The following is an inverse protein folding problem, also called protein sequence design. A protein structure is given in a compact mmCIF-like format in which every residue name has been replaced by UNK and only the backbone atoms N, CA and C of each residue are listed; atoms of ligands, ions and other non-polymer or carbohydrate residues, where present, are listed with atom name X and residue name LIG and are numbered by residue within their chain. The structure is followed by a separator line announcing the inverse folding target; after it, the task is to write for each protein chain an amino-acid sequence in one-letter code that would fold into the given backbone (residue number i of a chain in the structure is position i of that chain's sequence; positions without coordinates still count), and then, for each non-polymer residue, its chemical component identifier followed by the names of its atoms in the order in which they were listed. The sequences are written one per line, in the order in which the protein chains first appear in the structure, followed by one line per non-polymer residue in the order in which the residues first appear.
data_IF_404770222449
#
_entry.id   IF_404770222449
#
_cell.length_a   1.000
_cell.length_b   1.000
_cell.length_c   1.000
_cell.angle_alpha   90.00
_cell.angle_beta   90.00
_cell.angle_gamma   90.00
#
_symmetry.space_group_name_H-M   'P 1'
#
loop_
_entity.id
_entity.type
_entity.pdbx_description
1 polymer ?
#
# COMPACT_ATOMS: atom_id res chain seq x y z
N UNK A 1 4.72 16.30 7.56
CA UNK A 1 4.22 15.13 8.29
C UNK A 1 3.79 14.27 7.29
N UNK A 2 4.98 13.09 6.98
CA UNK A 2 4.49 12.13 6.13
C UNK A 2 4.65 10.57 6.74
N UNK A 3 3.96 10.58 7.95
CA UNK A 3 3.77 9.53 8.69
C UNK A 3 2.45 8.84 9.14
N UNK A 4 1.56 9.25 8.37
CA UNK A 4 -0.32 9.10 8.29
C UNK A 4 -0.42 7.83 8.00
N UNK A 5 0.09 7.01 6.72
CA UNK A 5 -0.24 6.08 5.93
C UNK A 5 -0.08 4.80 6.37
N UNK A 6 0.77 4.55 7.02
CA UNK A 6 1.02 3.38 7.56
C UNK A 6 0.22 2.47 8.61
N UNK A 7 -0.51 3.71 9.47
CA UNK A 7 -1.20 2.91 10.75
C UNK A 7 -2.94 2.50 11.15
N UNK A 8 -2.86 2.65 8.91
CA UNK A 8 -4.42 2.05 8.91
C UNK A 8 -4.54 0.50 9.18
N UNK A 9 -4.66 0.66 10.49
CA UNK A 9 -5.58 -0.46 10.44
C UNK A 9 -6.96 -0.24 11.05
N UNK A 10 -7.68 0.07 10.00
CA UNK A 10 -9.50 0.70 10.68
C UNK A 10 -9.48 -1.09 9.55
N UNK A 11 -10.39 -1.67 10.11
CA UNK A 11 -10.82 -2.75 9.64
C UNK A 11 -12.50 -2.27 9.06
N UNK A 12 -12.65 -1.27 8.69
CA UNK A 12 -13.90 -0.59 8.56
C UNK A 12 -13.91 -0.12 6.94
N UNK A 13 -12.44 -0.22 6.64
CA UNK A 13 -12.15 0.00 5.04
C UNK A 13 -11.94 -0.82 4.22
N UNK A 14 -12.62 -0.69 2.87
CA UNK A 14 -13.12 -1.88 1.90
C UNK A 14 -11.16 -2.10 1.31
N UNK A 15 -10.37 -3.28 1.84
CA UNK A 15 -9.44 -3.51 1.56
C UNK A 15 -9.08 -3.28 0.09
N UNK A 16 -7.59 -2.48 0.15
CA UNK A 16 -7.48 -1.92 -1.50
C UNK A 16 -6.25 -3.06 -1.97
N UNK A 17 -7.22 -3.74 -3.17
CA UNK A 17 -6.60 -4.48 -4.09
C UNK A 17 -5.51 -4.18 -5.16
N UNK A 18 -4.06 -4.81 -5.50
CA UNK A 18 -3.61 -4.21 -6.66
C UNK A 18 -4.22 -3.81 -7.88
N UNK A 19 -5.56 -4.49 -8.06
CA UNK A 19 -6.79 -4.16 -9.39
C UNK A 19 -6.94 -2.52 -9.13
N UNK A 20 -7.21 -2.25 -8.15
CA UNK A 20 -7.78 -0.58 -7.90
C UNK A 20 -6.32 0.39 -7.90
N UNK A 21 -5.28 -0.28 -7.04
CA UNK A 21 -4.18 0.14 -7.70
C UNK A 21 -3.96 0.65 -8.81
N UNK A 22 -3.93 -0.40 -9.77
CA UNK A 22 -3.83 -0.57 -11.32
C UNK A 22 -4.56 0.40 -11.90
N UNK A 23 -5.67 0.09 -11.84
CA UNK A 23 -6.67 1.30 -12.15
C UNK A 23 -6.74 2.68 -11.65
N UNK A 24 -6.59 3.19 -10.47
CA UNK A 24 -6.55 4.45 -10.30
C UNK A 24 -4.96 5.06 -10.98
N UNK A 25 -4.02 4.42 -11.19
CA UNK A 25 -2.97 4.54 -11.92
C UNK A 25 -2.99 4.82 -13.22
N UNK A 26 -3.29 4.31 -14.15
CA UNK A 26 -3.99 4.18 -15.22
C UNK A 26 -4.77 5.28 -15.27
N UNK A 27 -5.83 5.60 -14.49
CA UNK A 27 -6.70 6.70 -15.43
C UNK A 27 -5.89 8.27 -14.88
N UNK A 28 -5.31 8.48 -13.55
CA UNK A 28 -4.01 9.23 -13.46
C UNK A 28 -2.92 9.75 -15.08
N UNK A 29 -2.73 8.42 -15.05
CA UNK A 29 -1.58 8.58 -16.69
C UNK A 29 -2.25 9.21 -17.50
N UNK A 30 -3.58 8.68 -18.19
CA UNK A 30 -4.10 9.03 -19.20
C UNK A 30 -4.75 10.80 -18.79
N UNK A 31 -4.93 11.19 -17.47
CA UNK A 31 -5.40 12.65 -17.20
C UNK A 31 -4.05 13.88 -17.69
N UNK A 32 -2.97 13.08 -16.92
CA UNK A 32 -1.81 13.59 -17.26
C UNK A 32 -1.11 13.68 -18.76
N UNK A 33 -1.18 12.43 -19.61
CA UNK A 33 -1.28 12.43 -20.83
C UNK A 33 -1.87 13.06 -21.36
N UNK A 34 -3.16 13.60 -21.43
CA UNK A 34 -3.99 14.69 -21.69
C UNK A 34 -3.07 15.87 -21.47
N UNK A 35 -3.63 16.37 -19.93
CA UNK A 35 -2.78 17.44 -19.65
C UNK A 35 -1.33 17.81 -20.19
N UNK A 36 -0.57 17.16 -20.84
CA UNK A 36 0.42 17.45 -21.17
C UNK A 36 0.56 18.06 -22.72
N UNK A 37 -0.84 17.61 -23.09
CA UNK A 37 -1.07 18.51 -24.21
C UNK A 37 -1.78 19.01 -24.86
N UNK A 38 -2.29 20.17 -22.98
CA UNK A 38 -3.18 21.01 -23.26
C UNK A 38 -4.75 20.87 -23.08
N UNK A 39 -4.69 19.31 -22.64
CA UNK A 39 -6.34 19.02 -23.09
C UNK A 39 -6.64 18.94 -21.43
N UNK A 40 -7.50 19.75 -21.04
CA UNK A 40 -8.18 19.73 -19.78
C UNK A 40 -9.34 18.28 -19.68
N UNK A 41 -8.92 17.04 -19.70
CA UNK A 41 -9.90 15.91 -19.22
C UNK A 41 -9.24 15.02 -18.01
N UNK A 42 -10.53 14.58 -17.10
CA UNK A 42 -10.53 13.97 -15.90
C UNK A 42 -10.76 12.55 -16.49
N UNK A 43 -10.05 11.52 -15.97
CA UNK A 43 -10.23 10.04 -16.38
C UNK A 43 -10.37 10.00 -15.24
N UNK A 44 -11.86 9.00 -14.96
CA UNK A 44 -12.00 8.36 -13.59
C UNK A 44 -11.86 6.65 -13.56
N UNK A 45 -11.06 6.14 -12.80
CA UNK A 45 -11.29 4.51 -12.38
C UNK A 45 -13.30 4.16 -12.12
N UNK A 46 -13.30 2.84 -12.76
CA UNK A 46 -14.31 2.28 -12.58
C UNK A 46 -14.89 1.85 -11.35
N UNK A 47 -13.69 1.67 -10.02
CA UNK A 47 -14.23 1.52 -9.03
C UNK A 47 -14.37 2.55 -7.94
N UNK A 48 -14.96 2.35 -7.06
CA UNK A 48 -15.22 3.05 -5.71
C UNK A 48 -13.84 3.57 -5.18
N UNK A 49 -13.17 2.34 -4.78
CA UNK A 49 -11.73 2.03 -4.67
C UNK A 49 -10.75 2.79 -4.94
N UNK A 50 -11.10 2.47 -6.56
CA UNK A 50 -9.74 3.24 -7.42
C UNK A 50 -10.24 5.00 -7.76
N UNK A 51 -11.48 5.17 -7.53
CA UNK A 51 -11.62 6.64 -7.77
C UNK A 51 -11.06 7.27 -6.39
N UNK A 52 -10.97 6.84 -5.33
CA UNK A 52 -11.07 6.98 -3.89
C UNK A 52 -9.16 7.54 -4.09
N UNK A 53 -8.54 6.14 -4.26
CA UNK A 53 -7.21 6.09 -4.37
C UNK A 53 -6.69 7.26 -5.60
N UNK A 54 -7.26 7.54 -6.60
CA UNK A 54 -7.06 8.28 -7.43
C UNK A 54 -6.63 9.75 -7.01
N UNK A 55 -8.28 10.22 -6.66
CA UNK A 55 -8.29 11.52 -5.55
C UNK A 55 -7.24 11.66 -4.76
N UNK A 56 -7.01 10.69 -3.79
CA UNK A 56 -5.93 10.58 -2.61
C UNK A 56 -4.44 10.87 -3.58
N UNK A 57 -4.23 10.63 -4.02
CA UNK A 57 -2.93 10.54 -4.98
C UNK A 57 -2.90 12.22 -5.54
N UNK A 58 -3.77 13.03 -6.47
CA UNK A 58 -3.84 13.78 -7.17
C UNK A 58 -3.58 14.86 -6.06
N UNK A 59 -4.77 15.11 -4.88
CA UNK A 59 -4.92 15.91 -4.06
C UNK A 59 -3.08 15.76 -3.33
N UNK A 60 -2.15 14.44 -3.11
CA UNK A 60 -1.04 14.96 -2.54
C UNK A 60 -0.29 15.70 -3.99
N UNK A 61 -0.56 15.31 -4.53
CA UNK A 61 0.23 15.73 -6.31
C UNK A 61 -0.68 17.51 -5.98
N UNK A 62 -1.04 18.23 -5.79
CA UNK A 62 -1.34 19.20 -5.75
C UNK A 62 -0.87 20.01 -4.78
N UNK A 63 -1.00 19.08 -3.55
CA UNK A 63 -0.51 20.23 -2.35
C UNK A 63 1.23 20.01 -2.78
N UNK A 64 2.10 19.15 -3.53
CA UNK A 64 3.55 19.40 -3.92
C UNK A 64 3.27 20.05 -4.20
N UNK A 65 2.73 20.61 -5.61
CA UNK A 65 2.86 21.42 -6.70
C UNK A 65 2.76 22.95 -5.91
N UNK A 66 1.74 23.17 -4.68
CA UNK A 66 1.39 24.17 -4.13
C UNK A 66 2.80 24.89 -3.29
N UNK A 67 3.32 23.68 -2.80
CA UNK A 67 4.61 23.50 -1.74
C UNK A 67 5.53 24.18 -2.56
N UNK A 68 5.55 24.34 -3.68
CA UNK A 68 6.88 25.18 -4.87
C UNK A 68 7.09 23.64 -5.46
N UNK A 69 6.64 22.45 -5.34
CA UNK A 69 7.94 21.88 -6.16
C UNK A 69 7.07 21.67 -7.63
N UNK A 70 8.04 21.58 -8.46
CA UNK A 70 7.83 21.55 -9.68
C UNK A 70 7.89 19.75 -10.47
N UNK A 71 6.14 18.96 -10.39
CA UNK A 71 6.11 18.03 -11.10
C UNK A 71 5.87 18.29 -12.33
N UNK A 72 6.41 17.93 -13.29
CA UNK A 72 5.57 18.30 -15.13
C UNK A 72 4.65 16.87 -14.94
N UNK A 73 3.50 17.50 -16.14
CA UNK A 73 2.49 16.45 -16.11
C UNK A 73 3.26 15.37 -17.18
N UNK A 74 4.20 15.32 -18.01
CA UNK A 74 4.93 13.95 -18.44
C UNK A 74 5.35 13.21 -17.48
N UNK A 75 6.55 13.78 -16.73
CA UNK A 75 6.75 13.03 -15.26
C UNK A 75 5.68 12.11 -14.48
N UNK A 76 4.78 12.96 -14.29
CA UNK A 76 3.67 12.21 -13.63
C UNK A 76 2.68 11.49 -14.08
N UNK A 77 2.62 11.67 -15.89
CA UNK A 77 2.13 10.41 -16.69
C UNK A 77 3.39 9.20 -16.82
N UNK A 78 4.00 9.72 -16.76
CA UNK A 78 5.64 8.31 -16.45
C UNK A 78 5.57 7.53 -15.08
N UNK A 79 5.57 8.24 -14.37
CA UNK A 79 5.29 7.45 -12.99
C UNK A 79 3.89 6.82 -12.31
N UNK A 80 3.08 7.53 -13.17
CA UNK A 80 1.52 6.75 -12.60
C UNK A 80 1.72 5.20 -14.18
N UNK A 81 2.20 4.98 -15.37
CA UNK A 81 2.19 4.05 -16.20
C UNK A 81 3.36 3.25 -15.44
N UNK A 82 4.77 3.71 -14.49
CA UNK A 82 5.21 2.60 -13.71
C UNK A 82 4.75 2.15 -12.93
N UNK A 83 3.99 2.91 -12.04
CA UNK A 83 2.98 1.97 -11.13
C UNK A 83 1.75 1.56 -11.46
N UNK A 84 1.09 1.54 -12.71
CA UNK A 84 0.22 0.36 -13.13
C UNK A 84 0.88 -0.41 -13.69
N UNK A 85 2.07 -0.38 -14.14
CA UNK A 85 2.73 -1.24 -14.66
C UNK A 85 3.35 -2.42 -13.30
N UNK A 86 3.88 -1.65 -12.47
CA UNK A 86 3.77 -2.99 -11.09
C UNK A 86 3.16 -3.42 -10.73
N UNK A 87 1.75 -2.59 -10.17
CA UNK A 87 0.79 -3.27 -9.65
C UNK A 87 0.06 -4.59 -10.27
N UNK A 88 0.41 -4.32 -11.75
CA UNK A 88 -0.06 -5.50 -12.61
C UNK A 88 0.80 -6.53 -12.97
N UNK A 89 2.09 -6.29 -12.60
CA UNK A 89 3.01 -7.77 -12.66
C UNK A 89 3.52 -7.78 -11.88
N UNK A 90 2.71 -7.49 -10.25
CA UNK A 90 2.92 -7.86 -8.83
C UNK A 90 2.95 -9.19 -8.80
N UNK A 91 1.59 -9.48 -9.19
CA UNK A 91 0.99 -10.91 -8.61
C UNK A 91 2.18 -12.24 -8.99
N UNK A 92 2.39 -11.71 -10.64
CA UNK A 92 3.33 -13.06 -11.27
C UNK A 92 4.65 -12.83 -10.83
N UNK A 93 5.57 -11.93 -10.76
CA UNK A 93 6.72 -11.38 -10.28
C UNK A 93 7.03 -11.42 -8.92
N UNK A 94 6.00 -11.63 -7.35
CA UNK A 94 6.27 -11.68 -6.38
C UNK A 94 5.53 -13.40 -6.39
N UNK A 95 5.12 -14.31 -7.26
CA UNK A 95 4.95 -15.35 -6.52
C UNK A 95 5.90 -16.18 -6.45
N UNK A 96 6.28 -16.58 -5.39
CA UNK A 96 7.63 -17.19 -4.94
C UNK A 96 7.02 -18.75 -5.32
N UNK A 97 8.30 -19.14 -5.95
CA UNK A 97 8.30 -20.64 -6.67
C UNK A 97 7.96 -21.68 -5.89
N UNK A 98 8.15 -21.25 -4.17
CA UNK A 98 7.86 -22.23 -3.58
C UNK A 98 6.78 -22.32 -2.56
N UNK A 99 5.43 -21.91 -3.16
CA UNK A 99 4.50 -21.43 -2.08
C UNK A 99 3.41 -21.11 -3.79
N UNK A 100 2.40 -21.97 -4.03
CA UNK A 100 1.44 -22.24 -5.10
C UNK A 100 0.38 -21.17 -4.84
N UNK A 101 0.24 -21.40 -3.42
CA UNK A 101 -1.46 -21.04 -2.47
C UNK A 101 -0.92 -19.29 -2.26
N UNK A 102 0.06 -18.65 -2.31
CA UNK A 102 0.03 -17.59 -1.90
C UNK A 102 0.10 -16.54 -2.98
N UNK A 103 -0.38 -16.76 -3.78
CA UNK A 103 -0.83 -16.13 -5.16
C UNK A 103 -2.11 -15.17 -4.38
N UNK A 104 -1.91 -13.65 -4.35
CA UNK A 104 -2.54 -12.90 -3.77
C UNK A 104 -2.96 -11.87 -4.42
N UNK A 105 -4.07 -11.19 -4.55
CA UNK A 105 -4.48 -10.00 -5.63
C UNK A 105 -4.17 -8.95 -4.44
N UNK A 106 -3.16 -8.57 -3.84
CA UNK A 106 -3.02 -8.26 -3.17
C UNK A 106 -1.09 -8.06 -2.54
N UNK A 107 -0.64 -8.72 -3.54
CA UNK A 107 1.00 -8.46 -3.78
C UNK A 107 1.51 -7.59 -3.52
N UNK A 108 1.33 -6.70 -4.25
CA UNK A 108 2.00 -5.29 -4.39
C UNK A 108 1.19 -4.72 -3.37
N UNK A 109 0.61 -4.27 -3.37
CA UNK A 109 0.13 -3.77 -1.91
C UNK A 109 0.66 -3.99 -0.23
N UNK A 110 1.15 -5.32 -0.10
CA UNK A 110 1.28 -6.31 1.25
C UNK A 110 2.95 -5.76 0.46
N UNK A 111 3.69 -6.27 0.05
CA UNK A 111 5.45 -5.69 -0.72
C UNK A 111 4.96 -3.83 -0.34
N UNK A 112 4.29 -2.99 -0.75
CA UNK A 112 4.32 -1.85 0.06
C UNK A 112 4.65 -1.54 1.30
N UNK A 113 3.35 -2.33 1.68
CA UNK A 113 3.15 -1.89 3.84
C UNK A 113 4.61 -2.73 4.21
N UNK A 114 5.44 -3.46 3.78
CA UNK A 114 6.32 -4.26 4.00
C UNK A 114 7.22 -3.70 4.09
N UNK A 115 7.76 -2.55 3.01
CA UNK A 115 8.90 -1.85 2.59
C UNK A 115 8.78 -0.77 3.27
N UNK A 116 7.49 -0.12 3.36
CA UNK A 116 7.10 1.42 4.28
C UNK A 116 7.47 0.86 5.47
N UNK A 117 6.66 -0.25 5.99
CA UNK A 117 6.62 -0.37 7.77
C UNK A 117 8.35 -0.50 7.65
N UNK A 118 9.52 0.31 8.45
CA UNK A 118 10.49 -0.01 8.55
C UNK A 118 10.69 -1.30 9.36
N UNK A 119 11.44 -2.05 8.66
CA UNK A 119 11.63 -3.31 9.39
C UNK A 119 12.40 -3.32 10.66
N UNK A 120 12.67 -2.03 11.22
CA UNK A 120 12.65 -2.20 13.18
C UNK A 120 11.75 -1.56 13.79
N UNK A 121 10.73 -1.78 13.22
CA UNK A 121 9.34 -1.08 13.44
C UNK A 121 8.86 -2.59 14.45
N UNK A 122 9.09 -3.96 14.14
CA UNK A 122 9.10 -4.71 14.88
C UNK A 122 9.40 -5.13 16.10
N UNK A 123 10.63 -4.13 16.61
CA UNK A 123 11.70 -4.47 17.61
C UNK A 123 11.03 -3.60 18.98
N UNK A 124 9.46 -4.23 19.10
CA UNK A 124 8.95 -3.87 19.96
C UNK A 124 9.00 -5.42 20.73
N UNK A 125 10.40 -5.26 21.79
CA UNK A 125 10.82 -6.12 22.97
C UNK A 125 9.40 -6.58 23.43
N UNK A 126 9.69 -8.02 23.13
CA UNK A 126 8.64 -8.90 24.08
C UNK A 126 8.72 -8.27 25.47
N UNK A 127 8.06 -7.40 25.79
CA UNK A 127 7.99 -7.32 27.56
C UNK A 127 6.66 -8.54 27.89
N UNK A 128 7.58 -9.69 28.37
CA UNK A 128 7.39 -10.76 29.41
C UNK A 128 7.49 -9.64 30.50
N UNK A 129 6.61 -9.28 31.12
CA UNK A 129 6.62 -9.35 32.50
C UNK A 129 5.79 -10.48 33.24
N UNK A 130 6.03 -10.90 34.10
CA UNK A 130 5.80 -12.39 34.93
C UNK A 130 4.45 -11.51 35.41
N UNK A 131 3.89 -12.86 36.50
CA UNK A 131 3.11 -12.87 37.52
C UNK A 131 1.66 -13.23 36.60
N UNK A 132 0.91 -14.70 36.93
CA UNK A 132 0.57 -14.85 38.47
C UNK A 132 0.66 -16.43 38.65
N UNK A 133 1.22 -16.76 39.72
CA UNK A 133 1.34 -18.24 39.99
C UNK A 133 -0.30 -19.05 39.87
N UNK A 134 -0.43 -20.31 39.34
CA UNK A 134 -1.34 -21.19 39.79
C UNK A 134 -0.54 -22.28 40.06
N UNK A 135 -0.24 -22.32 41.22
CA UNK A 135 0.18 -23.83 41.63
C UNK A 135 0.75 -25.08 41.52
N UNK A 136 1.66 -25.53 41.10
CA UNK A 136 2.17 -26.83 41.18
C UNK A 136 2.05 -27.40 42.06
N UNK A 137 1.22 -29.03 41.90
CA UNK A 137 1.39 -29.52 43.02
C UNK A 137 1.76 -30.77 42.03
N UNK A 138 2.79 -31.20 42.07
CA UNK A 138 3.17 -32.33 41.37
C UNK A 138 3.75 -33.31 42.87
N UNK A 139 3.28 -34.13 44.07
CA UNK A 139 3.98 -34.32 45.05
C UNK A 139 4.59 -36.06 44.40
N UNK A 140 5.89 -36.43 44.47
CA UNK A 140 6.11 -37.37 44.27
C UNK A 140 6.93 -38.14 45.56
N UNK A 141 6.52 -39.02 45.99
CA UNK A 141 6.78 -39.84 47.13
C UNK A 141 7.27 -41.00 46.58
N UNK A 142 9.20 -40.66 46.98
CA UNK A 142 10.06 -41.48 47.40
C UNK A 142 10.75 -42.08 48.33
N UNK A 143 10.27 -43.01 49.02
CA UNK A 143 10.72 -44.36 49.22
C UNK A 143 10.91 -45.84 48.96
#
# INVERSE_FOLDING_TARGET
MVQSFLRIDRSDVLSVKDSDVQQAASALAKTYETASRGILYEHSPPTVTGQRLAKEISDFIEAKRSDGTRLSDIDLAVAMRRLETAAQTAKTSLASHDDPDNISDSSYVSLLRRVLKDPDSDSTTAKVEPTQAKESTLIVPGR
#
